data_IF_627943784907
#
_entry.id   IF_627943784907
#
_cell.length_a   1.000
_cell.length_b   1.000
_cell.length_c   1.000
_cell.angle_alpha   90.00
_cell.angle_beta   90.00
_cell.angle_gamma   90.00
#
_symmetry.space_group_name_H-M   'P 1'
#
loop_
_entity.id
_entity.type
_entity.pdbx_description
1 polymer ?
#
# COMPACT_ATOMS: atom_id res chain seq x y z
N UNK A 1 8.09 25.50 -0.71
CA UNK A 1 9.01 24.55 -0.37
C UNK A 1 9.86 23.96 -1.46
N UNK A 2 11.43 24.35 -1.57
CA UNK A 2 11.94 23.93 -2.58
C UNK A 2 12.44 22.23 -2.16
N UNK A 3 12.21 22.00 -3.98
CA UNK A 3 13.07 20.52 -3.89
C UNK A 3 14.83 20.69 -3.82
N UNK A 4 15.35 19.10 -3.67
CA UNK A 4 16.79 19.28 -3.23
C UNK A 4 17.21 18.22 -4.67
N UNK A 5 16.49 17.46 -5.54
CA UNK A 5 17.00 17.54 -6.61
C UNK A 5 16.08 17.46 -7.81
N UNK A 6 16.51 17.95 -9.04
CA UNK A 6 16.14 18.81 -10.07
C UNK A 6 15.91 17.31 -11.34
N UNK A 7 14.70 17.16 -12.09
CA UNK A 7 15.51 16.24 -13.04
C UNK A 7 13.72 16.32 -13.81
N UNK A 8 13.38 15.51 -14.62
CA UNK A 8 12.49 15.11 -15.25
C UNK A 8 11.79 13.66 -15.20
N UNK A 9 10.64 13.62 -14.81
CA UNK A 9 10.24 12.33 -14.30
C UNK A 9 9.75 11.90 -15.59
N UNK A 10 10.58 10.51 -15.60
CA UNK A 10 10.26 9.51 -16.72
C UNK A 10 9.74 8.32 -16.45
N UNK A 11 8.85 7.78 -16.80
CA UNK A 11 8.06 6.37 -16.85
C UNK A 11 8.96 5.28 -18.10
N UNK A 12 8.67 4.22 -17.84
CA UNK A 12 9.03 3.21 -18.91
C UNK A 12 8.10 3.47 -19.98
N UNK A 13 8.05 4.38 -21.60
CA UNK A 13 7.60 4.51 -22.54
C UNK A 13 6.73 3.19 -22.97
N UNK A 14 5.67 3.43 -23.10
CA UNK A 14 3.88 2.33 -23.30
C UNK A 14 3.88 1.59 -21.86
N UNK A 15 4.52 1.79 -20.85
CA UNK A 15 4.01 0.82 -19.79
C UNK A 15 2.34 1.23 -19.72
N UNK A 16 1.32 0.78 -20.23
CA UNK A 16 0.39 1.15 -19.99
C UNK A 16 -0.32 -0.63 -19.15
N UNK A 17 0.19 -0.83 -18.54
CA UNK A 17 0.18 -2.24 -18.01
C UNK A 17 -0.20 -1.32 -16.51
N UNK A 18 -0.83 -2.19 -15.76
CA UNK A 18 -1.86 -2.16 -14.03
C UNK A 18 -1.31 -3.52 -13.46
N UNK A 19 -0.87 -3.62 -12.44
CA UNK A 19 -1.21 -4.39 -11.55
C UNK A 19 -1.70 -4.50 -10.54
N UNK A 20 -3.24 -5.60 -10.65
CA UNK A 20 -3.86 -5.26 -9.84
C UNK A 20 -4.41 -6.46 -8.25
N UNK A 21 -4.14 -6.42 -7.25
CA UNK A 21 -4.29 -7.80 -6.52
C UNK A 21 -5.61 -7.71 -5.40
N UNK A 22 -5.95 -8.38 -5.50
CA UNK A 22 -7.15 -8.43 -4.40
C UNK A 22 -7.35 -9.68 -3.26
N UNK A 23 -6.80 -9.11 -1.87
CA UNK A 23 -6.50 -10.80 -0.95
C UNK A 23 -7.43 -9.80 0.17
N UNK A 24 -8.05 -11.15 0.55
CA UNK A 24 -9.18 -11.36 1.99
C UNK A 24 -8.37 -11.96 2.51
N UNK A 25 -8.40 -11.36 3.72
CA UNK A 25 -7.65 -12.26 5.52
C UNK A 25 -8.61 -12.05 6.65
N UNK A 26 -8.36 -13.03 7.09
CA UNK A 26 -9.19 -13.26 8.88
C UNK A 26 -8.20 -12.60 9.45
N UNK A 27 -8.91 -11.81 10.11
CA UNK A 27 -7.49 -11.10 11.52
C UNK A 27 -8.38 -11.12 12.76
N UNK A 28 -7.63 -12.38 13.58
CA UNK A 28 -7.78 -12.16 14.73
C UNK A 28 -7.01 -11.04 16.22
N UNK A 29 -6.66 -9.99 15.65
CA UNK A 29 -6.21 -8.76 16.83
C UNK A 29 -5.74 -7.78 15.91
N UNK A 30 -5.89 -6.92 16.22
CA UNK A 30 -4.99 -5.46 16.09
C UNK A 30 -3.69 -5.60 15.76
N UNK A 31 -3.28 -6.52 16.52
CA UNK A 31 -1.66 -6.40 16.02
C UNK A 31 -1.57 -6.95 14.87
N UNK A 32 -2.68 -8.11 14.32
CA UNK A 32 -1.92 -8.93 12.83
C UNK A 32 -2.79 -7.74 12.03
N UNK A 33 -3.74 -6.87 11.99
CA UNK A 33 -4.19 -5.55 11.38
C UNK A 33 -2.98 -4.81 11.49
N UNK A 34 -2.18 -4.22 11.94
CA UNK A 34 -1.30 -3.54 12.05
C UNK A 34 0.33 -4.03 11.33
N UNK A 35 0.13 -5.32 11.50
CA UNK A 35 1.52 -6.17 10.59
C UNK A 35 0.78 -6.00 9.35
N UNK A 36 -0.54 -6.62 8.69
CA UNK A 36 -0.85 -6.91 7.50
C UNK A 36 -0.47 -5.26 6.91
N UNK A 37 -1.13 -4.04 7.31
CA UNK A 37 -0.80 -3.23 6.90
C UNK A 37 0.81 -2.22 6.83
N UNK A 38 1.50 -2.83 7.74
CA UNK A 38 2.79 -2.44 7.59
C UNK A 38 3.28 -3.55 6.45
N UNK A 39 3.21 -4.79 6.01
CA UNK A 39 3.92 -5.63 5.28
C UNK A 39 3.57 -4.86 3.84
N UNK A 40 2.16 -4.13 3.69
CA UNK A 40 1.80 -4.01 2.49
C UNK A 40 2.68 -2.82 1.76
N UNK A 41 3.30 -1.71 3.00
CA UNK A 41 3.67 -0.74 2.54
C UNK A 41 5.65 -0.61 2.30
N UNK A 42 6.09 -1.77 3.10
CA UNK A 42 7.72 -2.71 3.21
C UNK A 42 7.48 -3.15 1.66
N UNK A 43 6.45 -4.06 1.37
CA UNK A 43 6.70 -4.32 -0.11
C UNK A 43 6.41 -3.44 -1.47
N UNK A 44 5.77 -2.22 -1.29
CA UNK A 44 5.83 -0.83 -1.85
C UNK A 44 7.13 -0.10 -1.87
N UNK A 45 8.13 -0.42 -0.85
CA UNK A 45 9.73 0.10 -1.46
C UNK A 45 9.37 1.42 -1.58
N UNK A 46 8.20 2.48 -0.97
CA UNK A 46 8.53 3.98 -0.33
C UNK A 46 7.93 4.28 0.33
N UNK A 47 7.89 5.29 0.82
CA UNK A 47 7.18 6.11 2.02
C UNK A 47 5.89 6.32 1.75
N UNK A 48 5.13 5.18 2.11
CA UNK A 48 3.92 5.45 1.54
C UNK A 48 2.72 6.04 1.89
N UNK A 49 2.18 5.72 1.10
CA UNK A 49 0.77 6.63 0.65
C UNK A 49 -0.13 7.05 2.20
N UNK A 50 -0.09 6.40 3.21
CA UNK A 50 -0.45 6.14 4.66
C UNK A 50 0.53 6.79 5.38
N UNK A 51 0.36 7.87 6.11
CA UNK A 51 1.35 8.41 7.44
C UNK A 51 1.11 7.26 8.52
N UNK A 52 2.34 6.93 9.28
CA UNK A 52 2.46 6.26 10.30
C UNK A 52 1.15 6.45 11.49
N UNK A 53 0.84 7.47 11.63
CA UNK A 53 -0.53 8.04 11.99
C UNK A 53 -1.90 7.15 11.72
N UNK A 54 -2.10 7.86 10.36
CA UNK A 54 -3.06 7.10 9.50
C UNK A 54 -3.79 5.73 9.73
N UNK A 55 -2.49 4.57 9.86
CA UNK A 55 -2.66 3.38 9.76
C UNK A 55 -2.51 3.19 11.35
N UNK A 56 -2.47 4.05 12.46
CA UNK A 56 -2.55 3.19 13.95
C UNK A 56 -3.72 4.01 14.26
N UNK A 57 -4.56 4.68 13.51
CA UNK A 57 -5.55 5.67 14.01
C UNK A 57 -7.00 4.42 13.29
N UNK A 58 -6.75 4.03 11.94
CA UNK A 58 -7.72 3.19 11.51
C UNK A 58 -7.56 1.91 12.16
N UNK A 59 -6.19 1.14 12.81
CA UNK A 59 -6.73 -0.13 13.57
C UNK A 59 -6.53 -0.16 14.64
N UNK A 60 -6.58 1.02 15.36
CA UNK A 60 -7.40 1.45 16.58
C UNK A 60 -8.86 1.90 16.42
N UNK A 61 -9.39 2.53 15.54
CA UNK A 61 -10.62 2.85 15.12
C UNK A 61 -11.60 1.40 14.98
N UNK A 62 -10.72 0.26 14.37
CA UNK A 62 -11.59 -1.05 14.11
C UNK A 62 -12.00 -2.19 15.70
N UNK A 63 -11.41 -1.36 16.63
CA UNK A 63 -12.17 -1.92 17.83
C UNK A 63 -12.67 -3.85 17.73
N UNK A 64 -11.21 -4.22 17.62
CA UNK A 64 -11.22 -6.16 17.18
C UNK A 64 -12.02 -6.52 18.40
N UNK A 65 -13.14 -7.14 19.00
CA UNK A 65 -13.42 -8.19 20.18
C UNK A 65 -13.21 -9.48 19.51
N UNK A 66 -13.23 -10.37 20.53
CA UNK A 66 -12.80 -11.60 20.43
C UNK A 66 -13.83 -12.39 20.15
N UNK A 67 -14.94 -12.10 20.27
CA UNK A 67 -16.42 -12.66 19.73
C UNK A 67 -16.69 -12.72 18.33
N UNK A 68 -16.19 -11.54 17.81
CA UNK A 68 -16.54 -11.37 16.30
C UNK A 68 -15.43 -11.92 15.71
N UNK A 69 -15.97 -12.07 13.93
CA UNK A 69 -15.27 -12.41 12.88
C UNK A 69 -14.43 -10.92 11.89
N UNK A 70 -13.48 -10.96 12.17
CA UNK A 70 -13.00 -9.59 11.76
C UNK A 70 -12.09 -9.72 10.29
N UNK A 71 -12.55 -8.94 9.11
CA UNK A 71 -11.70 -9.77 7.81
C UNK A 71 -11.04 -8.08 7.47
N UNK A 72 -10.22 -8.43 6.63
CA UNK A 72 -9.67 -7.56 6.13
C UNK A 72 -9.41 -7.78 4.87
N UNK A 73 -10.00 -6.65 3.91
CA UNK A 73 -10.06 -6.67 2.96
C UNK A 73 -9.46 -5.90 2.00
N UNK A 74 -8.26 -6.11 1.33
CA UNK A 74 -7.43 -5.25 0.44
C UNK A 74 -7.34 -5.33 -1.12
N UNK A 75 -7.77 -4.19 -1.80
CA UNK A 75 -7.52 -4.26 -3.21
C UNK A 75 -6.35 -3.04 -3.49
N UNK A 76 -5.60 -3.64 -4.18
CA UNK A 76 -4.24 -2.45 -4.36
C UNK A 76 -3.97 -2.60 -6.04
N UNK A 77 -4.23 -1.40 -6.34
CA UNK A 77 -3.93 -1.33 -8.02
C UNK A 77 -2.65 -0.55 -8.13
N UNK A 78 -2.02 -1.46 -8.60
CA UNK A 78 -0.16 -0.54 -9.05
C UNK A 78 -0.19 -0.26 -10.12
N UNK A 79 0.35 1.17 -10.70
CA UNK A 79 0.55 1.38 -11.67
C UNK A 79 2.18 1.84 -12.11
N UNK A 80 2.49 2.16 -13.14
CA UNK A 80 4.14 2.25 -13.71
C UNK A 80 4.87 3.10 -13.04
N UNK A 81 5.90 2.89 -12.33
CA UNK A 81 6.81 3.91 -11.58
C UNK A 81 7.20 5.01 -12.28
N UNK A 82 6.92 6.44 -11.95
CA UNK A 82 7.59 7.28 -13.02
C UNK A 82 9.09 7.31 -11.48
N UNK A 83 10.37 7.09 -12.20
CA UNK A 83 11.53 7.50 -11.86
C UNK A 83 12.04 9.36 -12.10
N UNK A 84 12.94 9.63 -11.79
CA UNK A 84 14.25 10.50 -11.90
C UNK A 84 15.38 9.50 -12.39
N UNK A 85 15.80 9.86 -14.06
CA UNK A 85 16.91 8.57 -14.44
C UNK A 85 17.96 9.03 -13.62
N UNK A 86 18.37 10.81 -13.95
CA UNK A 86 19.70 11.10 -13.52
C UNK A 86 19.03 12.69 -12.70
N UNK A 87 19.39 12.17 -11.18
CA UNK A 87 18.78 13.05 -10.20
C UNK A 87 20.10 14.07 -9.60
N UNK A 88 19.62 15.31 -9.99
CA UNK A 88 21.14 16.54 -10.23
C UNK A 88 20.26 17.07 -8.94
N UNK A 89 21.44 17.50 -7.83
CA UNK A 89 21.15 18.74 -6.97
C UNK A 89 20.39 20.00 -7.45
N UNK A 90 19.36 20.41 -7.16
CA UNK A 90 18.67 21.66 -7.55
C UNK A 90 20.53 22.96 -7.22
N UNK A 91 19.92 23.88 -7.76
CA UNK A 91 21.06 24.65 -7.78
C UNK A 91 20.85 25.11 -6.29
N UNK A 92 19.77 25.75 -5.64
CA UNK A 92 19.42 25.96 -4.06
C UNK A 92 20.22 24.70 -3.01
N UNK A 93 20.01 23.55 -4.12
CA UNK A 93 20.64 22.73 -3.05
C UNK A 93 22.32 22.23 -3.18
N UNK A 94 22.70 22.68 -4.26
CA UNK A 94 24.20 22.32 -4.31
C UNK A 94 24.60 23.27 -3.80
N UNK A 95 24.38 24.64 -3.94
CA UNK A 95 24.97 26.03 -3.32
C UNK A 95 25.11 25.47 -1.43
N UNK A 96 24.44 25.37 -1.04
CA UNK A 96 24.69 24.89 0.79
C UNK A 96 25.20 23.46 0.96
N UNK A 97 25.72 22.70 0.00
CA UNK A 97 26.17 20.89 -0.25
C UNK A 97 27.54 20.88 0.91
N UNK A 98 28.30 22.16 0.71
CA UNK A 98 29.35 22.26 1.77
C UNK A 98 29.37 22.39 2.87
N UNK A 99 27.72 22.22 3.38
CA UNK A 99 27.75 23.02 5.11
C UNK A 99 26.50 21.73 5.40
N UNK A 100 27.21 20.91 5.73
CA UNK A 100 26.16 19.24 5.85
C UNK A 100 25.05 19.78 7.07
N UNK A 101 25.75 20.63 8.43
CA UNK A 101 24.51 20.77 9.21
C UNK A 101 22.68 21.52 8.13
N UNK A 102 23.24 22.82 7.66
CA UNK A 102 22.52 23.60 7.30
C UNK A 102 21.72 22.48 6.09
N UNK A 103 22.50 21.93 5.21
CA UNK A 103 21.58 20.81 4.39
C UNK A 103 21.25 20.00 4.93
N UNK A 104 21.19 19.50 6.09
CA UNK A 104 20.37 18.34 6.90
C UNK A 104 19.22 18.89 7.21
N UNK A 105 19.50 20.14 8.03
CA UNK A 105 18.35 21.10 8.73
C UNK A 105 17.31 21.09 7.40
N UNK A 106 17.94 21.86 6.35
CA UNK A 106 16.89 22.09 5.44
C UNK A 106 16.03 20.53 4.28
N UNK A 107 16.94 20.31 3.89
CA UNK A 107 16.52 18.80 3.03
C UNK A 107 17.02 17.73 3.68
N UNK A 108 17.02 17.07 4.94
CA UNK A 108 17.00 16.16 5.30
C UNK A 108 18.02 15.51 4.72
N UNK A 109 18.42 13.76 4.88
CA UNK A 109 18.82 12.99 4.41
C UNK A 109 18.67 12.18 3.65
N UNK A 110 17.28 12.33 2.86
CA UNK A 110 16.93 11.39 1.83
C UNK A 110 15.91 12.24 0.89
N UNK A 111 15.87 11.62 -0.41
CA UNK A 111 15.57 12.11 -1.44
C UNK A 111 14.37 11.40 -2.34
N UNK A 112 13.71 11.92 -2.79
CA UNK A 112 12.54 11.29 -3.57
C UNK A 112 12.89 11.19 -5.34
N UNK A 113 13.28 9.75 -5.24
CA UNK A 113 13.83 9.57 -6.55
C UNK A 113 12.95 9.33 -7.41
N UNK A 114 11.80 8.64 -6.98
CA UNK A 114 10.56 8.52 -7.89
C UNK A 114 9.26 8.18 -6.84
N UNK A 115 8.13 7.80 -8.22
CA UNK A 115 6.81 8.05 -7.58
C UNK A 115 5.95 6.61 -7.74
N UNK A 116 5.72 5.77 -7.03
CA UNK A 116 5.10 4.72 -7.26
C UNK A 116 3.79 5.37 -7.33
N UNK A 117 2.70 4.84 -8.54
CA UNK A 117 1.57 5.49 -8.48
C UNK A 117 0.06 4.14 -8.69
N UNK A 118 -0.74 4.33 -8.14
CA UNK A 118 -1.54 3.59 -7.89
C UNK A 118 -2.87 3.61 -7.08
N UNK A 119 -3.64 2.93 -6.26
CA UNK A 119 -4.26 3.26 -5.42
C UNK A 119 -4.66 1.97 -4.60
N UNK A 120 -5.00 2.42 -3.13
CA UNK A 120 -5.49 1.02 -2.05
C UNK A 120 -6.47 1.48 -1.72
N UNK A 121 -7.33 0.23 -1.97
CA UNK A 121 -8.69 0.20 -1.09
C UNK A 121 -8.10 -1.05 0.44
N UNK A 122 -8.71 -0.38 1.65
CA UNK A 122 -8.95 -1.09 2.24
C UNK A 122 -9.91 -1.07 2.99
N UNK A 123 -11.07 -2.40 3.84
CA UNK A 123 -12.02 -1.97 4.38
C UNK A 123 -12.02 -3.47 5.33
N UNK A 124 -12.32 -3.16 6.73
CA UNK A 124 -12.31 -4.23 8.22
C UNK A 124 -13.59 -4.31 7.99
N UNK A 125 -14.34 -5.50 7.62
CA UNK A 125 -15.45 -6.28 8.08
C UNK A 125 -15.81 -6.94 9.21
N UNK A 126 -16.22 -6.24 10.10
CA UNK A 126 -16.29 -6.96 11.62
C UNK A 126 -17.92 -7.85 11.29
N UNK A 127 -18.08 -9.22 11.56
CA UNK A 127 -19.12 -9.85 11.82
C UNK A 127 -19.74 -10.24 13.14
N UNK A 128 -20.58 -10.06 13.53
CA UNK A 128 -20.84 -10.23 14.91
C UNK A 128 -21.33 -11.97 14.76
N UNK A 129 -20.69 -12.75 15.30
CA UNK A 129 -21.21 -14.30 15.20
C UNK A 129 -21.37 -14.78 16.80
N UNK A 130 -22.56 -15.59 16.70
CA UNK A 130 -22.85 -16.26 17.78
C UNK A 130 -22.21 -16.79 18.37
N UNK A 131 -20.94 -18.14 18.02
CA UNK A 131 -20.21 -19.03 18.13
C UNK A 131 -18.56 -18.57 17.21
N UNK A 132 -18.01 -19.15 17.25
CA UNK A 132 -16.54 -19.74 16.73
C UNK A 132 -16.93 -20.25 15.44
N UNK A 133 -17.05 -21.45 15.81
CA UNK A 133 -18.17 -22.26 14.56
C UNK A 133 -18.65 -21.89 13.85
N UNK A 134 -19.66 -20.89 14.01
CA UNK A 134 -20.55 -20.09 12.20
C UNK A 134 -19.34 -19.23 12.28
N UNK A 135 -18.34 -18.77 12.73
CA UNK A 135 -17.37 -17.71 12.25
C UNK A 135 -16.07 -18.82 11.43
N UNK A 136 -15.80 -19.81 11.70
CA UNK A 136 -15.41 -20.52 11.02
C UNK A 136 -15.64 -20.97 10.02
N UNK A 137 -17.32 -21.87 9.97
CA UNK A 137 -18.30 -21.65 8.52
C UNK A 137 -18.08 -20.48 7.91
N UNK A 138 -18.61 -20.03 7.98
CA UNK A 138 -18.34 -18.07 7.06
C UNK A 138 -16.81 -17.90 6.36
N UNK A 139 -15.78 -17.92 7.55
CA UNK A 139 -14.50 -17.81 6.57
C UNK A 139 -14.37 -18.28 5.68
N UNK A 140 -14.56 -20.30 6.20
CA UNK A 140 -14.75 -20.75 4.89
C UNK A 140 -15.16 -21.21 3.32
N UNK A 141 -16.20 -20.74 3.57
CA UNK A 141 -17.10 -20.24 2.79
C UNK A 141 -16.63 -18.90 1.75
N UNK A 142 -16.48 -17.84 2.12
CA UNK A 142 -15.47 -16.54 2.08
C UNK A 142 -14.29 -16.92 1.10
N UNK A 143 -13.64 -17.96 1.48
CA UNK A 143 -12.53 -18.27 1.54
C UNK A 143 -12.43 -19.13 -0.10
N UNK A 144 -13.83 -20.13 -0.24
CA UNK A 144 -14.29 -20.34 -1.33
C UNK A 144 -14.53 -19.95 -2.36
N UNK A 145 -15.27 -19.19 -2.25
CA UNK A 145 -15.89 -18.11 -2.86
C UNK A 145 -14.81 -16.98 -3.34
N UNK A 146 -13.35 -16.19 -2.97
CA UNK A 146 -12.49 -15.92 -3.29
C UNK A 146 -11.48 -16.54 -4.17
N UNK A 147 -11.43 -18.03 -3.77
CA UNK A 147 -10.85 -18.63 -4.73
C UNK A 147 -11.18 -18.71 -6.21
N UNK A 148 -12.67 -19.02 -6.29
CA UNK A 148 -13.76 -18.74 -7.31
C UNK A 148 -13.68 -17.30 -8.29
N UNK A 149 -13.45 -16.57 -7.53
CA UNK A 149 -13.84 -15.32 -7.85
C UNK A 149 -12.32 -14.47 -8.02
N UNK A 150 -11.47 -15.30 -7.70
CA UNK A 150 -10.00 -14.60 -8.34
C UNK A 150 -9.62 -15.05 -9.23
N UNK A 151 -9.99 -16.98 -9.84
CA UNK A 151 -9.63 -17.19 -11.17
C UNK A 151 -10.83 -16.69 -12.29
N UNK A 152 -12.15 -16.33 -12.14
CA UNK A 152 -12.77 -15.49 -12.81
C UNK A 152 -12.67 -13.76 -13.11
N UNK A 153 -11.77 -13.70 -12.14
CA UNK A 153 -11.52 -12.32 -12.73
C UNK A 153 -10.17 -12.44 -12.73
N UNK A 154 -8.74 -13.18 -12.84
CA UNK A 154 -8.18 -13.50 -13.60
C UNK A 154 -8.12 -14.19 -15.34
N UNK A 155 -9.58 -14.92 -15.24
CA UNK A 155 -9.68 -15.33 -16.59
C UNK A 155 -10.41 -13.90 -17.48
N UNK A 156 -11.12 -13.28 -16.83
CA UNK A 156 -11.83 -11.83 -17.36
C UNK A 156 -10.38 -10.71 -17.59
N UNK A 157 -9.78 -10.71 -17.15
CA UNK A 157 -8.62 -10.00 -17.05
C UNK A 157 -7.31 -10.71 -18.39
N UNK A 158 -7.03 -11.60 -18.17
CA UNK A 158 -6.45 -12.69 -19.66
C UNK A 158 -6.89 -12.23 -20.72
N UNK A 159 -8.40 -12.19 -20.83
CA UNK A 159 -9.28 -11.78 -22.08
C UNK A 159 -9.32 -10.25 -22.57
N UNK A 160 -9.35 -9.09 -21.56
CA UNK A 160 -9.16 -7.94 -21.39
C UNK A 160 -8.08 -6.91 -22.48
N UNK A 161 -6.97 -8.36 -21.86
CA UNK A 161 -5.60 -7.58 -22.65
C UNK A 161 -4.53 -8.78 -23.25
N UNK A 162 -4.87 -8.92 -24.47
CA UNK A 162 -4.01 -10.22 -25.42
C UNK A 162 -2.50 -9.91 -25.50
#
# INVERSE_FOLDING_TARGET
>A
MGHVVDGAFSGVDDAMGSISSFDIRRIHTTAELEKSLSINVEASGGCGCFSASGRFDFAQSSKIQSSSLFLLISAKVTLPFHGIDEPKLSGSAAAISSNPELFQSRYGNMFVNGVGRGGMFLAVLQMDTASSEEAQAVSMELSGSYGLFSADAKMKMAEAFP
#
